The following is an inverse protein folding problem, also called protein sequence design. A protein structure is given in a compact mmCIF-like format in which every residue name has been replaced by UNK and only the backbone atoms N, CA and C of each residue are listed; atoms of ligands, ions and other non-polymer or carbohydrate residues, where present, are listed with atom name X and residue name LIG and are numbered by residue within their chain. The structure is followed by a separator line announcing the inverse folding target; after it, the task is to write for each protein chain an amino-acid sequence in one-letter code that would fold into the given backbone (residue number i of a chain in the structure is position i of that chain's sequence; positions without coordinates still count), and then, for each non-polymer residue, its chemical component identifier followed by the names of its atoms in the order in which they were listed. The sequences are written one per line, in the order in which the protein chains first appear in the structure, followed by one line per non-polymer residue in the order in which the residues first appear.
data_IF_016714342510
#
_entry.id   IF_016714342510
#
_cell.length_a   1.000
_cell.length_b   1.000
_cell.length_c   1.000
_cell.angle_alpha   90.00
_cell.angle_beta   90.00
_cell.angle_gamma   90.00
#
_symmetry.space_group_name_H-M   'P 1'
#
loop_
_entity.id
_entity.type
_entity.pdbx_description
1 polymer ?
#
# COMPACT_ATOMS: atom_id res chain seq x y z
N UNK A 1 -29.66 3.53 -39.88
CA UNK A 1 -29.33 3.48 -38.63
C UNK A 1 -29.62 2.14 -38.01
N UNK A 2 -28.38 1.61 -37.70
CA UNK A 2 -28.04 0.03 -37.32
C UNK A 2 -28.76 0.32 -36.00
N UNK A 3 -29.53 -0.15 -35.49
CA UNK A 3 -29.65 -0.44 -33.87
C UNK A 3 -28.12 -0.82 -32.75
N UNK A 4 -27.94 0.34 -32.29
CA UNK A 4 -26.31 0.27 -31.64
C UNK A 4 -27.13 -0.89 -30.26
N UNK A 5 -26.15 -2.14 -29.84
CA UNK A 5 -26.37 -2.76 -28.82
C UNK A 5 -27.05 -1.96 -27.49
N UNK A 6 -27.69 -2.38 -26.56
CA UNK A 6 -27.88 -1.30 -25.21
C UNK A 6 -26.37 -2.23 -24.60
N UNK A 7 -25.99 -0.55 -24.56
CA UNK A 7 -24.37 -1.22 -23.57
C UNK A 7 -25.00 -1.28 -22.08
N UNK A 8 -25.95 -0.39 -21.46
CA UNK A 8 -26.62 -0.64 -20.48
C UNK A 8 -26.44 -1.97 -19.62
N UNK A 9 -26.36 -3.01 -20.22
CA UNK A 9 -26.34 -4.58 -19.84
C UNK A 9 -25.02 -4.66 -20.07
N UNK A 10 -24.05 -3.97 -20.52
CA UNK A 10 -22.67 -4.93 -21.10
C UNK A 10 -21.57 -4.30 -20.40
N UNK A 11 -20.65 -4.61 -19.71
CA UNK A 11 -19.82 -3.73 -19.68
C UNK A 11 -18.06 -5.08 -19.11
N UNK A 12 -17.12 -4.47 -19.80
CA UNK A 12 -16.18 -5.06 -19.78
C UNK A 12 -15.03 -4.61 -18.88
N UNK A 13 -14.62 -4.87 -17.89
CA UNK A 13 -13.24 -4.71 -17.01
C UNK A 13 -12.57 -5.06 -17.49
N UNK A 14 -11.13 -4.09 -17.42
CA UNK A 14 -9.91 -3.79 -18.22
C UNK A 14 -9.16 -3.67 -16.66
N UNK A 15 -8.86 -4.86 -16.14
CA UNK A 15 -7.55 -4.81 -15.10
C UNK A 15 -5.93 -4.19 -16.22
N UNK A 16 -4.92 -3.74 -15.54
CA UNK A 16 -3.89 -3.39 -15.77
C UNK A 16 -2.93 -2.24 -14.87
N UNK A 17 -1.92 -2.14 -15.19
CA UNK A 17 -1.42 -0.57 -14.55
C UNK A 17 -1.51 0.40 -15.25
N UNK A 18 -0.97 1.52 -14.63
CA UNK A 18 -1.62 2.54 -14.70
C UNK A 18 -1.44 3.11 -16.35
N UNK A 19 -0.30 2.70 -17.25
CA UNK A 19 -0.17 3.34 -18.19
C UNK A 19 -0.72 2.54 -19.40
N UNK A 20 -1.72 1.45 -18.86
CA UNK A 20 -2.80 0.68 -19.99
C UNK A 20 -4.17 1.97 -19.55
N UNK A 21 -4.16 1.81 -18.11
CA UNK A 21 -5.32 3.09 -18.28
C UNK A 21 -5.21 4.30 -18.23
N UNK A 22 -4.01 4.98 -18.79
CA UNK A 22 -4.16 6.08 -19.54
C UNK A 22 -4.44 6.03 -20.92
N UNK A 23 -3.87 4.55 -21.81
CA UNK A 23 -4.32 4.62 -23.34
C UNK A 23 -5.49 4.14 -23.16
N UNK A 24 -6.07 3.39 -22.73
CA UNK A 24 -7.73 3.29 -22.45
C UNK A 24 -8.16 5.14 -22.60
N UNK A 25 -8.17 5.69 -21.37
CA UNK A 25 -8.72 7.07 -21.51
C UNK A 25 -8.66 7.88 -22.36
N UNK A 26 -7.26 8.43 -22.92
CA UNK A 26 -6.73 8.84 -24.27
C UNK A 26 -8.08 7.89 -25.30
N UNK A 27 -7.79 6.86 -25.61
CA UNK A 27 -8.99 6.18 -26.78
C UNK A 27 -10.12 6.42 -26.17
N UNK A 28 -10.87 6.16 -25.36
CA UNK A 28 -12.60 6.85 -24.80
C UNK A 28 -12.28 8.96 -25.16
N UNK A 29 -11.22 9.33 -25.03
CA UNK A 29 -11.19 10.52 -25.25
C UNK A 29 -11.45 11.12 -26.94
N UNK A 30 -10.50 10.57 -27.60
CA UNK A 30 -10.44 10.73 -28.90
C UNK A 30 -11.57 10.15 -29.53
N UNK A 31 -12.34 9.51 -29.13
CA UNK A 31 -13.58 8.73 -29.74
C UNK A 31 -15.00 9.27 -29.29
N UNK A 32 -14.95 10.52 -28.26
CA UNK A 32 -15.46 11.19 -27.81
C UNK A 32 -16.49 11.95 -28.48
N UNK A 33 -16.23 11.57 -29.79
CA UNK A 33 -17.06 12.56 -30.98
C UNK A 33 -18.07 11.53 -31.54
N UNK A 34 -17.79 10.13 -31.44
CA UNK A 34 -18.45 9.00 -32.19
C UNK A 34 -20.26 9.33 -31.56
N UNK A 35 -20.85 8.83 -32.76
CA UNK A 35 -22.43 8.74 -32.83
C UNK A 35 -23.13 7.97 -31.52
N UNK A 36 -22.35 6.99 -30.97
CA UNK A 36 -22.65 5.67 -30.05
C UNK A 36 -22.01 5.90 -28.95
N UNK A 37 -22.55 4.90 -27.86
CA UNK A 37 -22.01 5.27 -26.55
C UNK A 37 -21.13 3.67 -26.47
N UNK A 38 -21.35 2.61 -27.56
CA UNK A 38 -20.39 1.59 -28.59
C UNK A 38 -19.04 2.04 -28.61
N UNK A 39 -19.08 3.04 -29.92
CA UNK A 39 -18.11 3.18 -30.48
C UNK A 39 -17.52 4.22 -29.29
N UNK A 40 -17.58 5.11 -28.49
CA UNK A 40 -17.32 6.04 -27.78
C UNK A 40 -16.49 4.82 -27.05
N UNK A 41 -16.55 3.86 -27.19
CA UNK A 41 -16.04 2.92 -25.60
C UNK A 41 -16.66 2.91 -24.04
N UNK A 42 -17.74 3.78 -24.30
CA UNK A 42 -18.33 3.67 -22.57
C UNK A 42 -18.47 2.99 -21.63
N UNK A 43 -18.79 1.54 -22.47
CA UNK A 43 -18.96 0.24 -21.87
C UNK A 43 -17.85 -0.38 -21.51
N UNK A 44 -16.44 -0.18 -21.42
CA UNK A 44 -15.02 -0.01 -21.20
C UNK A 44 -14.22 0.03 -20.11
N UNK A 45 -14.48 -0.15 -18.96
CA UNK A 45 -14.22 0.21 -17.53
C UNK A 45 -12.89 -0.41 -17.22
N UNK A 46 -11.79 0.85 -17.13
CA UNK A 46 -9.97 0.61 -16.30
C UNK A 46 -10.75 0.81 -14.71
N UNK A 47 -9.79 -0.50 -14.28
CA UNK A 47 -9.76 -0.97 -12.91
C UNK A 47 -8.53 -0.81 -12.86
N UNK A 48 -8.12 -0.32 -11.55
CA UNK A 48 -6.70 0.23 -11.61
C UNK A 48 -6.16 -1.23 -10.69
N UNK A 49 -4.55 -1.17 -11.32
CA UNK A 49 -4.12 -2.42 -10.74
C UNK A 49 -3.61 -2.44 -8.96
N UNK A 50 -4.02 -3.04 -8.01
CA UNK A 50 -3.54 -3.34 -6.95
C UNK A 50 -2.18 -3.72 -6.21
N UNK A 51 -1.98 -4.46 -7.74
CA UNK A 51 -0.50 -4.49 -7.37
C UNK A 51 0.60 -3.79 -7.83
N UNK A 52 0.07 -2.77 -8.72
CA UNK A 52 1.09 -1.21 -9.01
C UNK A 52 0.82 -0.30 -7.68
N UNK A 53 -0.11 -0.60 -7.29
CA UNK A 53 -0.66 0.02 -6.00
C UNK A 53 0.09 0.83 -5.23
N UNK A 54 0.70 -1.55 -4.91
CA UNK A 54 0.89 -1.91 -3.52
C UNK A 54 2.44 -1.53 -4.09
N UNK A 55 2.94 -1.53 -5.10
CA UNK A 55 4.51 -1.25 -5.61
C UNK A 55 4.36 0.48 -5.41
N UNK A 56 3.98 1.04 -5.88
CA UNK A 56 4.03 2.73 -4.98
C UNK A 56 4.22 2.96 -4.14
N UNK A 57 2.95 2.10 -3.25
CA UNK A 57 3.10 2.55 -1.62
C UNK A 57 4.70 2.17 -1.00
N UNK A 58 5.31 1.01 -1.54
CA UNK A 58 6.72 0.87 -1.33
C UNK A 58 7.22 1.76 -1.54
N UNK A 59 7.36 2.19 -2.63
CA UNK A 59 8.10 3.33 -3.50
C UNK A 59 8.45 4.66 -2.03
N UNK A 60 7.23 4.89 -2.30
CA UNK A 60 6.88 5.87 -1.28
C UNK A 60 7.39 6.04 0.09
N UNK A 61 7.27 5.01 0.93
CA UNK A 61 7.96 4.87 2.20
C UNK A 61 9.84 4.81 1.66
N UNK A 62 10.57 4.08 0.32
CA UNK A 62 11.58 4.56 0.13
C UNK A 62 11.89 6.00 -0.01
N UNK A 63 11.33 6.71 -0.91
CA UNK A 63 11.46 8.26 -1.07
C UNK A 63 11.28 8.81 -0.11
N UNK A 64 10.60 8.66 1.10
CA UNK A 64 9.83 9.32 2.06
C UNK A 64 11.34 9.29 3.71
N UNK A 65 12.03 7.72 3.51
CA UNK A 65 12.43 7.66 4.54
C UNK A 65 13.74 6.89 4.61
N UNK A 66 14.67 6.94 2.86
CA UNK A 66 15.64 6.55 2.32
C UNK A 66 16.30 7.30 1.29
N UNK A 67 15.64 7.66 0.65
CA UNK A 67 16.55 8.54 -0.79
C UNK A 67 16.72 9.33 -0.50
N UNK A 68 16.16 10.54 0.30
CA UNK A 68 17.06 11.81 0.97
C UNK A 68 17.92 11.78 1.02
N UNK A 69 19.28 11.96 1.78
CA UNK A 69 20.73 11.82 2.41
C UNK A 69 20.13 12.24 3.80
N UNK A 70 19.85 13.28 3.74
CA UNK A 70 19.02 13.52 5.32
C UNK A 70 18.29 12.78 6.33
N UNK A 71 17.60 11.78 5.81
CA UNK A 71 16.79 10.85 6.19
C UNK A 71 17.53 9.06 6.70
N UNK A 72 18.79 9.48 6.42
CA UNK A 72 19.90 8.26 6.80
C UNK A 72 20.75 8.52 7.95
N UNK A 73 20.96 9.74 8.59
CA UNK A 73 21.90 10.83 9.70
C UNK A 73 21.70 10.33 10.85
N UNK A 74 19.97 9.91 11.40
CA UNK A 74 19.63 9.51 12.57
C UNK A 74 19.97 8.05 12.81
N UNK A 75 20.05 7.81 14.24
CA UNK A 75 20.32 6.55 14.66
C UNK A 75 19.08 5.24 14.32
N UNK A 76 17.75 6.02 14.33
CA UNK A 76 16.53 5.89 14.23
C UNK A 76 16.47 5.31 13.02
N UNK A 77 16.92 5.97 11.75
CA UNK A 77 16.74 5.79 10.42
C UNK A 77 16.43 4.40 10.04
N UNK A 78 15.85 4.75 8.92
CA UNK A 78 15.42 2.89 8.42
C UNK A 78 16.82 2.44 7.95
N UNK A 79 17.69 3.45 7.34
CA UNK A 79 19.05 3.15 6.65
C UNK A 79 20.16 2.14 8.16
N UNK A 80 19.84 2.55 9.38
CA UNK A 80 20.42 2.27 10.18
C UNK A 80 19.71 0.67 10.64
N UNK A 81 18.68 0.33 10.74
CA UNK A 81 17.81 -1.03 10.27
C UNK A 81 18.70 -1.81 9.35
N UNK A 82 18.44 -1.28 8.07
CA UNK A 82 18.90 -1.64 7.17
C UNK A 82 20.76 -2.50 7.03
N UNK A 83 21.28 -1.27 7.93
CA UNK A 83 22.71 -1.58 7.89
C UNK A 83 22.70 -3.18 9.35
N UNK A 84 21.67 -2.88 9.78
CA UNK A 84 21.35 -4.59 10.46
C UNK A 84 21.20 -5.44 10.08
N UNK A 85 19.94 -5.53 9.13
CA UNK A 85 19.32 -6.67 8.87
C UNK A 85 19.88 -6.96 7.17
N UNK A 86 20.40 -6.44 6.53
CA UNK A 86 21.36 -6.74 5.01
C UNK A 86 22.30 -5.75 5.15
N UNK A 87 23.48 -6.00 6.07
CA UNK A 87 24.79 -5.33 5.89
C UNK A 87 25.20 -4.78 4.37
N UNK A 88 25.09 -6.03 3.61
CA UNK A 88 25.84 -6.09 1.74
C UNK A 88 24.88 -5.38 1.10
N UNK A 89 23.80 -4.67 1.47
CA UNK A 89 23.04 -4.52 0.35
C UNK A 89 22.75 -2.77 0.70
N UNK A 90 23.60 -2.17 1.92
CA UNK A 90 23.41 -0.90 1.69
C UNK A 90 23.54 0.23 0.53
N UNK A 91 24.25 0.15 0.19
CA UNK A 91 24.19 1.11 -1.48
C UNK A 91 23.23 0.65 -2.07
N UNK A 92 22.47 -0.96 -2.47
CA UNK A 92 21.49 -0.50 -2.81
C UNK A 92 20.38 -0.23 -2.96
N UNK A 93 19.81 0.18 -1.46
CA UNK A 93 18.80 1.03 -0.94
C UNK A 93 19.27 2.32 -1.03
N UNK A 94 20.22 2.93 -0.55
CA UNK A 94 21.04 3.89 -1.10
C UNK A 94 20.25 4.64 -3.14
N UNK A 95 20.25 3.81 -3.68
CA UNK A 95 20.06 4.07 -5.15
C UNK A 95 18.63 3.68 -5.47
N UNK A 96 18.00 2.57 -5.44
CA UNK A 96 16.85 2.51 -6.16
C UNK A 96 16.68 0.45 -5.58
N UNK A 97 15.93 0.55 -4.88
CA UNK A 97 16.11 -1.27 -4.46
C UNK A 97 15.12 -2.32 -4.94
N UNK A 98 14.01 -1.38 -5.98
CA UNK A 98 12.96 -2.45 -6.43
C UNK A 98 11.98 -2.58 -5.04
N UNK A 99 11.19 -3.01 -5.84
CA UNK A 99 9.66 -3.64 -4.83
C UNK A 99 9.88 -4.49 -4.30
N UNK A 100 10.33 -5.96 -4.99
CA UNK A 100 10.66 -6.90 -3.81
C UNK A 100 11.64 -6.67 -2.40
N UNK A 101 12.35 -5.82 -2.49
CA UNK A 101 13.11 -5.51 -1.57
C UNK A 101 12.78 -4.54 -0.59
N UNK A 102 12.06 -3.51 -0.97
CA UNK A 102 11.21 -2.74 -0.40
C UNK A 102 10.23 -3.54 0.17
N UNK A 103 9.79 -3.91 0.03
CA UNK A 103 8.37 -5.37 0.39
C UNK A 103 9.04 -5.91 1.84
N UNK A 104 10.03 -6.81 1.57
CA UNK A 104 11.26 -7.39 2.94
C UNK A 104 11.32 -6.72 3.67
N UNK A 105 11.67 -5.45 3.85
CA UNK A 105 12.40 -4.79 4.17
C UNK A 105 11.23 -3.84 5.50
N UNK A 106 10.08 -3.87 4.72
CA UNK A 106 8.73 -3.39 5.52
C UNK A 106 8.57 -4.19 6.65
N UNK A 107 8.75 -5.10 6.16
CA UNK A 107 8.15 -6.47 7.00
C UNK A 107 8.77 -6.67 8.00
N UNK A 108 10.01 -6.55 7.29
CA UNK A 108 11.57 -7.32 8.49
C UNK A 108 11.26 -6.19 9.29
N UNK A 109 11.78 -4.71 9.34
CA UNK A 109 12.05 -3.53 9.84
C UNK A 109 10.18 -3.26 10.93
N UNK A 110 9.64 -3.17 10.17
CA UNK A 110 8.56 -3.24 10.88
C UNK A 110 7.92 -4.18 11.92
N UNK A 111 8.60 -5.12 12.22
CA UNK A 111 7.85 -6.49 12.96
C UNK A 111 9.16 -6.00 13.56
N UNK A 112 10.73 -5.64 13.97
CA UNK A 112 11.55 -5.62 14.96
C UNK A 112 11.16 -4.44 15.76
N UNK A 113 11.02 -3.54 14.68
CA UNK A 113 10.32 -1.98 15.58
C UNK A 113 8.73 -2.01 16.21
N UNK A 114 8.09 -3.04 15.88
CA UNK A 114 7.11 -3.07 16.56
C UNK A 114 7.13 -3.91 17.95
N UNK A 115 8.16 -4.51 18.00
CA UNK A 115 9.04 -5.43 19.02
C UNK A 115 9.49 -4.65 20.01
N UNK A 116 10.05 -3.95 19.62
CA UNK A 116 10.77 -2.58 20.13
C UNK A 116 9.95 -1.69 21.06
N UNK A 117 8.69 -1.51 20.38
CA UNK A 117 8.13 -0.54 20.83
C UNK A 117 7.39 -1.51 21.82
N UNK A 118 6.68 -2.58 21.99
CA UNK A 118 6.31 -3.15 23.05
C UNK A 118 6.93 -3.35 24.55
N UNK A 119 8.83 -4.07 24.13
CA UNK A 119 9.45 -4.04 24.83
C UNK A 119 10.03 -2.81 25.99
N UNK A 120 9.77 -1.59 25.09
CA UNK A 120 9.54 -0.11 25.67
C UNK A 120 8.46 0.18 26.42
N UNK A 121 7.45 -0.25 26.04
CA UNK A 121 6.48 0.12 26.84
C UNK A 121 6.16 -1.08 28.20
N UNK A 122 5.94 -2.12 27.88
CA UNK A 122 5.85 -3.15 28.71
C UNK A 122 7.19 -2.95 30.18
N UNK A 123 8.14 -2.40 29.78
CA UNK A 123 9.19 -1.80 30.99
C UNK A 123 8.96 -1.05 31.51
N UNK A 124 7.66 0.21 30.57
CA UNK A 124 7.66 1.39 31.43
C UNK A 124 6.38 1.31 32.68
N UNK A 125 5.59 0.23 32.09
CA UNK A 125 4.11 -0.27 33.05
C UNK A 125 4.80 -0.74 34.21
N UNK A 126 5.86 -1.74 34.05
CA UNK A 126 6.15 -2.25 35.62
C UNK A 126 8.12 -2.72 35.00
N UNK A 127 8.67 -2.33 35.90
CA UNK A 127 10.28 -2.38 35.64
C UNK A 127 10.65 -3.82 35.91
N UNK A 128 9.75 -4.24 36.47
CA UNK A 128 10.43 -6.01 36.27
C UNK A 128 10.44 -6.95 35.21
N UNK A 129 9.55 -6.41 34.45
CA UNK A 129 9.58 -6.86 32.69
C UNK A 129 10.41 -6.31 32.23
N UNK A 130 12.13 -6.84 32.36
CA UNK A 130 13.37 -6.51 31.86
C UNK A 130 13.01 -6.52 30.18
N UNK A 131 12.23 -7.77 29.34
CA UNK A 131 12.20 -8.01 27.73
C UNK A 131 10.83 -8.69 27.68
N UNK A 132 10.77 -8.67 26.65
CA UNK A 132 9.45 -8.99 25.97
C UNK A 132 9.38 -10.63 26.09
N UNK A 133 10.17 -11.56 26.77
CA UNK A 133 10.55 -13.18 26.95
C UNK A 133 9.94 -13.15 28.22
N UNK A 134 10.03 -12.18 29.33
CA UNK A 134 9.97 -11.86 30.72
C UNK A 134 8.67 -11.87 31.08
N UNK A 135 7.90 -10.88 29.84
CA UNK A 135 6.49 -10.66 30.02
C UNK A 135 5.73 -11.69 29.20
N UNK A 136 5.84 -12.35 28.52
CA UNK A 136 5.76 -13.40 27.72
C UNK A 136 5.07 -14.71 29.00
N UNK A 137 6.17 -14.77 29.68
CA UNK A 137 6.04 -15.71 31.11
C UNK A 137 5.06 -15.30 31.87
N UNK A 138 4.76 -13.98 31.96
CA UNK A 138 3.56 -13.63 32.82
C UNK A 138 2.24 -14.11 32.46
N UNK A 139 1.92 -14.74 31.30
CA UNK A 139 0.69 -14.90 30.65
C UNK A 139 -0.77 -14.12 30.42
N UNK A 140 -0.31 -13.04 29.67
CA UNK A 140 -1.33 -11.94 29.75
C UNK A 140 -2.12 -12.07 29.09
N UNK A 141 -3.68 -12.35 29.52
CA UNK A 141 -4.55 -12.26 28.81
C UNK A 141 -4.78 -11.11 27.52
N UNK A 142 -5.78 -11.93 26.96
CA UNK A 142 -6.27 -11.45 25.63
C UNK A 142 -6.40 -9.75 25.45
N UNK A 143 -7.38 -9.75 26.86
CA UNK A 143 -7.97 -8.00 26.80
C UNK A 143 -7.17 -7.18 27.16
N UNK A 144 -6.14 -8.05 28.14
CA UNK A 144 -5.43 -6.64 29.10
C UNK A 144 -4.53 -6.44 27.20
N UNK A 145 -3.72 -7.41 26.65
CA UNK A 145 -3.17 -7.05 25.44
C UNK A 145 -3.69 -6.33 24.57
N UNK A 146 -5.03 -6.58 24.54
CA UNK A 146 -5.26 -5.97 23.19
C UNK A 146 -5.72 -4.18 23.64
N UNK A 147 -5.90 -4.03 24.95
CA UNK A 147 -5.56 -2.71 25.79
C UNK A 147 -4.31 -2.14 25.57
N UNK A 148 -3.60 -2.64 25.80
CA UNK A 148 -2.07 -2.72 25.51
C UNK A 148 -1.66 -2.12 23.98
N UNK A 149 -1.98 -3.35 22.89
CA UNK A 149 -1.71 -2.80 21.75
C UNK A 149 -2.18 -1.62 21.65
N UNK A 150 -3.94 -0.68 22.11
CA UNK A 150 -3.87 0.10 22.14
C UNK A 150 -3.67 1.37 22.12
N UNK A 151 -2.53 1.09 23.91
CA UNK A 151 -1.91 2.22 23.93
C UNK A 151 -0.64 2.64 23.56
N UNK A 152 0.06 1.59 22.98
CA UNK A 152 1.39 1.40 22.20
C UNK A 152 1.37 1.94 20.88
N UNK A 153 -0.21 1.89 20.05
CA UNK A 153 -0.28 2.27 18.88
C UNK A 153 -0.77 3.87 19.52
N UNK A 154 -1.23 4.31 20.43
CA UNK A 154 -1.14 5.66 20.89
C UNK A 154 -0.04 6.30 20.97
N UNK A 155 0.84 5.90 21.52
CA UNK A 155 2.27 6.24 21.99
C UNK A 155 3.03 6.55 20.88
N UNK A 156 3.41 5.22 20.07
CA UNK A 156 4.50 4.74 19.36
C UNK A 156 3.81 4.88 17.51
N UNK A 157 2.88 5.56 17.42
CA UNK A 157 2.51 5.51 15.57
C UNK A 157 2.07 7.35 15.85
N UNK A 158 2.31 7.97 14.41
CA UNK A 158 1.90 9.21 14.44
C UNK A 158 0.43 9.40 14.19
N UNK A 159 -0.16 10.17 15.44
CA UNK A 159 -1.47 10.52 15.03
C UNK A 159 -1.95 11.87 14.96
N UNK A 160 -3.14 12.02 15.18
CA UNK A 160 -3.17 13.63 14.85
C UNK A 160 -3.10 14.88 16.59
N UNK A 161 -2.58 13.86 17.75
CA UNK A 161 -2.09 14.43 18.54
C UNK A 161 -0.56 15.19 18.55
N UNK A 162 -0.04 14.66 17.33
CA UNK A 162 1.45 15.08 17.63
C UNK A 162 1.60 16.13 17.07
N UNK A 163 0.30 16.92 16.02
CA UNK A 163 0.29 18.31 15.65
C UNK A 163 -0.12 19.36 16.83
N UNK A 164 -0.71 18.68 17.60
CA UNK A 164 -1.16 19.23 19.21
C UNK A 164 0.23 19.22 19.66
N UNK A 165 1.08 18.55 19.87
CA UNK A 165 2.32 17.94 20.69
C UNK A 165 3.47 19.39 20.30
N UNK A 166 3.59 19.76 18.90
CA UNK A 166 3.91 20.38 18.44
C UNK A 166 3.79 21.70 18.13
N UNK A 167 3.06 22.29 18.74
CA UNK A 167 2.02 23.59 18.64
C UNK A 167 2.58 24.36 19.60
N UNK A 168 2.65 23.70 21.33
CA UNK A 168 2.75 23.62 22.51
C UNK A 168 4.03 23.34 22.78
N UNK A 169 5.18 23.24 22.20
CA UNK A 169 6.66 23.09 22.59
C UNK A 169 7.35 24.48 22.13
N UNK A 170 8.16 24.74 23.22
CA UNK A 170 9.44 25.34 22.75
C UNK A 170 10.49 24.65 22.66
N UNK A 171 11.60 24.52 21.46
CA UNK A 171 13.08 24.60 21.41
C UNK A 171 13.41 22.90 21.45
N UNK A 172 12.65 22.40 22.48
CA UNK A 172 13.38 20.77 22.56
C UNK A 172 12.49 19.70 22.21
N UNK A 173 12.07 20.00 20.74
CA UNK A 173 11.59 18.50 20.18
C UNK A 173 12.51 17.38 19.45
N UNK A 174 12.47 16.39 19.98
CA UNK A 174 13.44 15.12 19.60
C UNK A 174 12.78 14.86 18.09
N UNK A 175 13.21 15.48 17.18
CA UNK A 175 12.57 14.86 15.95
C UNK A 175 13.46 13.70 15.70
N UNK A 176 13.86 13.24 16.27
CA UNK A 176 14.13 11.56 16.07
C UNK A 176 13.34 10.55 16.24
N UNK A 177 12.27 10.78 17.41
CA UNK A 177 11.36 10.16 17.79
C UNK A 177 10.19 10.76 17.28
N UNK A 178 10.27 11.56 16.37
CA UNK A 178 8.91 11.95 15.75
C UNK A 178 8.98 11.28 14.92
N UNK A 179 10.02 11.18 13.75
CA UNK A 179 10.82 10.51 12.50
C UNK A 179 10.41 8.88 12.88
N UNK A 180 11.03 8.39 14.10
CA UNK A 180 10.29 7.18 14.11
C UNK A 180 8.73 7.00 14.65
N UNK A 181 8.15 7.62 14.61
CA UNK A 181 6.44 7.63 14.94
C UNK A 181 5.43 7.92 13.72
N UNK A 182 6.73 8.25 12.69
CA UNK A 182 5.57 8.59 11.07
C UNK A 182 6.49 7.08 10.27
N UNK A 183 7.55 6.86 10.49
CA UNK A 183 8.08 5.83 10.08
C UNK A 183 7.23 4.66 10.10
N UNK A 184 6.78 4.40 11.98
CA UNK A 184 5.69 3.24 11.98
C UNK A 184 4.04 2.93 11.66
N UNK A 185 4.30 4.61 11.03
CA UNK A 185 2.83 4.82 10.49
C UNK A 185 2.36 4.12 9.35
N UNK A 186 3.68 4.96 8.56
CA UNK A 186 3.53 4.16 6.92
C UNK A 186 4.17 2.38 6.72
N UNK A 187 4.44 2.24 7.45
CA UNK A 187 5.05 0.48 7.94
C UNK A 187 3.68 0.07 7.81
N UNK A 188 2.74 0.49 9.21
CA UNK A 188 1.41 0.01 9.25
C UNK A 188 0.39 0.40 8.40
N UNK A 189 0.19 1.11 7.37
CA UNK A 189 -0.44 1.48 6.55
C UNK A 189 -0.12 0.45 5.22
N UNK A 190 1.18 0.17 5.32
CA UNK A 190 1.47 -0.29 3.92
C UNK A 190 1.55 -2.30 4.23
N UNK A 191 1.59 -2.64 5.64
CA UNK A 191 1.25 -4.05 6.07
C UNK A 191 -0.62 -4.19 5.93
N UNK A 192 -1.28 -3.29 6.39
CA UNK A 192 -2.41 -3.18 6.58
C UNK A 192 -3.20 -3.38 5.20
N UNK A 193 -2.69 -2.76 3.74
CA UNK A 193 -3.36 -2.53 2.49
C UNK A 193 -2.77 -3.89 2.46
N UNK A 194 -1.38 -4.47 2.30
CA UNK A 194 -0.79 -6.14 2.17
C UNK A 194 -1.81 -6.97 2.92
N UNK A 195 -2.40 -6.35 4.30
CA UNK A 195 -3.29 -7.67 4.59
C UNK A 195 -4.67 -7.87 4.21
N UNK A 196 -5.51 -6.61 3.91
CA UNK A 196 -6.37 -6.72 3.58
C UNK A 196 -6.49 -7.26 1.88
N UNK A 197 -5.61 -6.79 0.87
CA UNK A 197 -5.30 -7.43 -0.24
C UNK A 197 -5.06 -9.33 -0.38
N UNK A 198 -4.69 -9.31 0.60
CA UNK A 198 -4.10 -10.63 1.26
C UNK A 198 -5.24 -11.51 1.91
N UNK A 199 -6.36 -11.20 2.29
CA UNK A 199 -7.33 -12.02 3.37
C UNK A 199 -8.76 -11.45 2.14
N UNK A 200 -8.91 -10.61 0.71
CA UNK A 200 -9.75 -10.41 -0.28
C UNK A 200 -10.67 -9.25 0.86
N UNK A 201 -10.19 -8.22 1.68
CA UNK A 201 -11.27 -7.66 1.94
C UNK A 201 -11.22 -6.10 1.25
N UNK A 202 -12.20 -6.18 -0.31
CA UNK A 202 -12.16 -4.66 -0.34
C UNK A 202 -11.91 -3.46 0.12
N UNK A 203 -13.45 -3.60 0.83
CA UNK A 203 -13.97 -2.41 1.75
C UNK A 203 -12.38 -1.77 2.48
N UNK A 204 -11.25 -2.48 3.24
CA UNK A 204 -11.04 -2.04 3.81
C UNK A 204 -9.37 -1.72 3.18
N UNK A 205 -9.17 -2.61 1.56
CA UNK A 205 -8.28 -1.72 0.96
C UNK A 205 -8.38 -0.70 0.32
N UNK A 206 -10.26 -0.12 -0.04
CA UNK A 206 -10.62 1.16 -0.47
C UNK A 206 -10.35 2.19 0.70
N UNK A 207 -10.42 1.56 2.13
CA UNK A 207 -10.17 2.54 3.50
C UNK A 207 -8.39 2.66 3.66
N UNK A 208 -7.77 2.35 3.39
CA UNK A 208 -6.32 2.04 2.97
C UNK A 208 -5.51 3.03 1.67
N UNK A 209 -6.53 3.03 0.90
CA UNK A 209 -6.30 3.56 -0.43
C UNK A 209 -6.53 5.40 -0.30
N UNK A 210 -7.69 5.99 0.59
CA UNK A 210 -7.72 6.76 0.92
C UNK A 210 -6.39 7.48 1.57
N UNK A 211 -6.00 7.14 2.92
CA UNK A 211 -4.83 7.56 3.40
C UNK A 211 -3.62 7.39 2.50
N UNK A 212 -3.34 6.88 1.33
CA UNK A 212 -2.41 6.51 0.38
C UNK A 212 -2.10 7.44 -0.28
N UNK A 213 -3.66 8.25 -0.93
CA UNK A 213 -3.61 9.32 -1.76
C UNK A 213 -2.97 10.43 -1.87
N UNK A 214 -2.94 11.12 -0.70
CA UNK A 214 -1.94 12.41 -0.17
C UNK A 214 -0.63 11.91 -0.07
N UNK A 215 -0.12 10.57 0.51
CA UNK A 215 1.37 10.51 0.91
C UNK A 215 2.04 10.40 -0.93
N UNK A 216 1.15 9.60 -1.57
CA UNK A 216 1.36 9.54 -3.38
C UNK A 216 1.26 10.63 -3.97
N UNK A 217 0.38 11.77 -3.76
CA UNK A 217 0.42 13.35 -3.93
C UNK A 217 1.61 14.08 -3.65
N UNK A 218 2.54 13.70 -2.38
CA UNK A 218 3.39 14.44 -1.59
C UNK A 218 4.35 14.17 -2.76
N UNK A 219 4.93 12.68 -2.70
CA UNK A 219 6.17 12.22 -3.09
C UNK A 219 5.89 12.08 -4.76
N UNK A 220 5.07 13.40 -5.39
CA UNK A 220 5.29 13.31 -7.28
C UNK A 220 4.59 12.34 -7.77
N UNK A 221 4.03 11.26 -7.09
CA UNK A 221 3.56 10.28 -7.80
C UNK A 221 1.71 10.58 -8.02
N UNK A 222 1.81 11.43 -8.87
CA UNK A 222 0.41 12.71 -8.95
C UNK A 222 -0.43 11.97 -10.02
N UNK A 223 -0.18 11.22 -10.74
CA UNK A 223 -0.71 9.83 -11.51
C UNK A 223 -1.85 8.89 -11.05
N UNK A 224 -0.75 8.70 -9.88
CA UNK A 224 -1.68 7.31 -9.12
C UNK A 224 -2.48 7.83 -7.99
N UNK A 225 -1.97 8.87 -7.35
CA UNK A 225 -3.05 9.67 -6.77
C UNK A 225 -4.18 10.01 -7.23
N UNK A 226 -3.99 10.77 -8.10
CA UNK A 226 -5.39 11.11 -9.38
C UNK A 226 -6.30 9.90 -9.79
N UNK A 227 -5.51 8.60 -10.36
CA UNK A 227 -5.99 7.37 -10.97
C UNK A 227 -6.70 6.84 -9.28
N UNK A 228 -6.14 6.72 -8.04
CA UNK A 228 -6.65 6.08 -7.39
C UNK A 228 -8.12 7.36 -7.02
N UNK A 229 -7.93 8.28 -7.00
CA UNK A 229 -8.90 9.81 -6.32
C UNK A 229 -10.63 9.06 -6.71
N UNK A 230 -10.23 9.23 -8.51
CA UNK A 230 -11.35 8.82 -9.15
C UNK A 230 -11.50 7.40 -9.46
N UNK A 231 -11.18 6.45 -8.78
CA UNK A 231 -11.50 5.10 -8.59
C UNK A 231 -12.19 5.09 -7.29
N UNK A 232 -11.47 5.77 -6.47
CA UNK A 232 -12.82 5.51 -5.13
C UNK A 232 -14.24 6.74 -5.60
N UNK A 233 -13.96 7.70 -6.11
CA UNK A 233 -15.06 8.53 -6.34
C UNK A 233 -15.89 8.12 -7.01
N UNK A 234 -15.95 6.98 -8.07
CA UNK A 234 -16.49 6.10 -9.41
C UNK A 234 -17.39 4.94 -8.42
N UNK A 235 -16.93 4.45 -7.88
CA UNK A 235 -17.17 2.68 -6.80
C UNK A 235 -17.76 3.47 -6.17
N UNK A 236 -17.74 4.71 -5.24
CA UNK A 236 -18.71 4.76 -3.98
C UNK A 236 -19.55 6.27 -4.48
N UNK A 237 -19.56 6.29 -5.55
CA UNK A 237 -20.53 8.01 -5.89
C UNK A 237 -21.43 7.66 -7.03
N UNK A 238 -20.20 7.22 -8.13
CA UNK A 238 -21.24 7.46 -9.66
C UNK A 238 -21.72 6.35 -10.10
N UNK A 239 -20.72 5.45 -10.06
CA UNK A 239 -21.50 4.12 -11.01
C UNK A 239 -22.84 3.48 -10.69
N UNK A 240 -23.59 2.42 -11.28
CA UNK A 240 -24.61 2.07 -10.52
C UNK A 240 -23.98 0.46 -9.70
N UNK A 241 -25.10 -0.06 -9.03
CA UNK A 241 -24.99 -1.02 -7.96
C UNK A 241 -24.51 -1.96 -8.49
N UNK A 242 -25.14 -2.59 -9.43
CA UNK A 242 -24.29 -3.45 -9.69
C UNK A 242 -23.06 -3.47 -10.51
N UNK A 243 -22.48 -1.98 -11.10
CA UNK A 243 -21.17 -2.41 -11.47
C UNK A 243 -20.14 -2.09 -10.27
N UNK A 244 -20.66 -1.57 -9.45
CA UNK A 244 -19.73 -1.19 -8.03
C UNK A 244 -19.86 -3.13 -7.88
N UNK A 245 -20.54 -3.36 -7.21
CA UNK A 245 -20.08 -4.54 -6.82
C UNK A 245 -19.23 -5.88 -8.16
N UNK A 246 -19.79 -5.76 -9.51
CA UNK A 246 -18.60 -6.11 -10.21
C UNK A 246 -17.17 -5.49 -10.14
N UNK A 247 -17.14 -4.68 -10.21
CA UNK A 247 -15.61 -3.74 -10.02
C UNK A 247 -14.86 -4.50 -8.88
N UNK A 248 -15.59 -4.30 -7.50
CA UNK A 248 -15.04 -5.51 -6.24
C UNK A 248 -14.81 -6.66 -6.53
N UNK A 249 -16.14 -7.12 -6.79
CA UNK A 249 -15.66 -8.63 -6.81
C UNK A 249 -14.86 -9.05 -7.71
N UNK A 250 -14.34 -8.03 -8.77
CA UNK A 250 -13.44 -8.94 -10.06
C UNK A 250 -11.65 -8.14 -9.98
N UNK A 251 -11.87 -6.87 -9.14
CA UNK A 251 -10.25 -6.59 -8.95
C UNK A 251 -9.30 -7.35 -7.35
N UNK A 252 -9.57 -8.78 -7.46
CA UNK A 252 -8.93 -9.83 -5.93
C UNK A 252 -9.38 -10.93 -7.01
N UNK A 253 -8.29 -11.62 -7.40
CA UNK A 253 -8.59 -13.11 -7.17
C UNK A 253 -8.09 -13.87 -6.54
N UNK A 254 -8.51 -14.92 -5.71
CA UNK A 254 -7.73 -16.20 -5.23
C UNK A 254 -7.07 -17.40 -6.08
N UNK A 255 -6.33 -17.87 -6.78
CA UNK A 255 -5.62 -18.79 -7.80
C UNK A 255 -5.50 -19.99 -7.63
N UNK A 256 -5.63 -20.03 -5.59
CA UNK A 256 -5.59 -20.94 -5.13
C UNK A 256 -6.30 -21.69 -4.26
N UNK A 257 -7.21 -21.02 -4.18
CA UNK A 257 -8.69 -21.38 -3.24
C UNK A 257 -8.40 -21.43 -1.78
N UNK A 258 -6.72 -20.92 -1.22
CA UNK A 258 -6.09 -21.03 -0.04
C UNK A 258 -6.71 -19.67 0.84
N UNK A 259 -7.20 -20.07 1.81
CA UNK A 259 -7.18 -18.45 3.27
C UNK A 259 -5.84 -17.84 3.09
N UNK A 260 -6.79 -16.30 2.74
CA UNK A 260 -5.32 -15.23 2.60
C UNK A 260 -4.32 -15.39 1.64
N UNK A 261 -4.72 -16.10 0.82
CA UNK A 261 -3.99 -16.01 -0.85
C UNK A 261 -4.73 -15.20 -1.68
N UNK A 262 -5.26 -14.69 -1.53
CA UNK A 262 -5.71 -13.66 -2.75
C UNK A 262 -4.58 -12.73 -3.14
N UNK A 263 -4.85 -11.95 -4.62
CA UNK A 263 -3.81 -11.72 -5.23
C UNK A 263 -4.84 -10.26 -5.72
N UNK A 264 -3.81 -9.31 -6.68
CA UNK A 264 -4.35 -8.23 -7.33
C UNK A 264 -4.75 -9.29 -8.64
N UNK A 265 -5.62 -8.87 -9.59
CA UNK A 265 -5.76 -9.43 -10.86
C UNK A 265 -4.26 -9.03 -11.87
N UNK A 266 -3.92 -7.49 -11.26
CA UNK A 266 -2.60 -6.92 -12.62
C UNK A 266 -1.71 -7.73 -11.94
N UNK A 267 -1.42 -8.41 -10.79
CA UNK A 267 -0.09 -9.74 -10.52
C UNK A 267 -0.61 -10.89 -11.27
N UNK A 268 -1.57 -11.50 -11.54
CA UNK A 268 -1.82 -12.46 -12.20
C UNK A 268 -1.76 -11.99 -13.96
N UNK A 269 -1.74 -10.95 -14.40
CA UNK A 269 -1.40 -10.55 -15.69
C UNK A 269 0.32 -10.69 -15.62
N UNK A 270 0.79 -10.14 -14.68
CA UNK A 270 2.34 -9.58 -14.79
C UNK A 270 2.70 -10.67 -15.22
N UNK A 271 2.08 -11.72 -14.02
CA UNK A 271 3.05 -13.16 -14.13
C UNK A 271 2.73 -13.79 -15.43
N UNK A 272 1.16 -13.85 -16.53
CA UNK A 272 1.30 -14.80 -17.12
C UNK A 272 2.28 -13.59 -18.21
N UNK A 273 2.58 -12.56 -18.31
CA UNK A 273 2.83 -12.14 -18.94
C UNK A 273 4.89 -12.08 -19.02
N UNK A 274 4.84 -12.21 -17.92
CA UNK A 274 6.26 -13.23 -17.83
C UNK A 274 6.88 -14.61 -18.59
N UNK A 275 5.27 -15.01 -18.50
CA UNK A 275 5.82 -16.59 -19.07
C UNK A 275 5.90 -16.40 -20.73
N UNK A 276 5.00 -15.61 -21.30
CA UNK A 276 4.67 -15.03 -22.61
C UNK A 276 5.77 -14.58 -22.86
N UNK A 277 6.86 -13.55 -22.52
CA UNK A 277 8.04 -12.91 -22.93
C UNK A 277 9.02 -14.36 -22.90
N UNK A 278 9.22 -14.99 -22.11
CA UNK A 278 10.25 -16.30 -22.06
C UNK A 278 9.98 -16.93 -22.85
N UNK A 279 8.50 -17.40 -23.41
CA UNK A 279 8.61 -18.49 -24.62
C UNK A 279 8.73 -17.13 -26.07
N UNK A 280 9.14 -16.10 -26.12
CA UNK A 280 9.26 -15.87 -27.28
C UNK A 280 10.84 -15.31 -27.47
N UNK A 281 11.47 -15.99 -26.92
CA UNK A 281 12.85 -15.89 -26.86
C UNK A 281 13.67 -17.78 -27.13
N UNK A 282 12.94 -18.45 -27.21
CA UNK A 282 13.43 -19.87 -27.04
C UNK A 282 12.94 -20.33 -28.71
N UNK A 283 12.26 -19.86 -29.58
CA UNK A 283 12.64 -19.98 -30.63
C UNK A 283 13.23 -19.87 -32.03
N UNK A 284 14.40 -19.65 -31.43
CA UNK A 284 15.68 -19.27 -32.01
C UNK A 284 16.35 -20.02 -31.88
N UNK A 285 16.50 -21.28 -32.07
CA UNK A 285 17.46 -22.47 -32.83
C UNK A 285 16.96 -23.23 -33.73
#
# INVERSE_FOLDING_TARGET
MFDSPDISEHVILIHGDLGTGEQLQAAQLRRSIESTPWNRFQHVIFVPGLFHLKMACADAIWQCFIQPPTAREDSTSLMHDIAQLRPKETGIFCSKPGFHRMHQLIRHAGACRRLDCWRAFVKSKNPRFKDLETFAKSEPDFESLKEMANEVAHLYIANHCLKRTRRRRDTSCNLQHENALFLNKYFLLYEELSYAMNVGDIGRVETCIVSWIPILKAIGKHKYATHMTTFLLNVHFMYPEGLKQAIRYHILVNPTGRKAKWRAVDWCVKLNNLFTKVSKHTNLV
#
